data_IF_165729425652
#
_entry.id   IF_165729425652
#
_cell.length_a   1.000
_cell.length_b   1.000
_cell.length_c   1.000
_cell.angle_alpha   90.00
_cell.angle_beta   90.00
_cell.angle_gamma   90.00
#
_symmetry.space_group_name_H-M   'P 1'
#
loop_
_entity.id
_entity.type
_entity.pdbx_description
1 polymer ?
#
# COMPACT_ATOMS: atom_id res chain seq x y z
N UNK A 1 5.46 -8.73 -1.43
CA UNK A 1 4.84 -7.52 -1.78
C UNK A 1 6.08 -6.55 -2.48
N UNK A 2 5.89 -6.28 -3.90
CA UNK A 2 6.71 -5.42 -4.51
C UNK A 2 6.49 -3.96 -4.36
N UNK A 3 7.40 -2.63 -4.68
CA UNK A 3 6.39 -1.67 -5.07
C UNK A 3 7.52 -1.21 -6.07
N UNK A 4 7.17 -0.81 -7.24
CA UNK A 4 7.50 -0.29 -8.12
C UNK A 4 8.21 0.96 -8.25
N UNK A 5 9.84 1.25 -8.69
CA UNK A 5 10.34 2.92 -8.21
C UNK A 5 9.35 3.45 -8.62
N UNK A 6 8.43 4.01 -9.68
CA UNK A 6 7.46 4.92 -10.25
C UNK A 6 6.30 5.04 -8.58
N UNK A 7 5.69 3.79 -8.05
CA UNK A 7 5.10 4.52 -6.50
C UNK A 7 6.22 4.51 -5.63
N UNK A 8 7.51 4.43 -5.77
CA UNK A 8 8.17 4.56 -4.37
C UNK A 8 8.60 6.19 -4.14
N UNK A 9 8.74 6.76 -5.69
CA UNK A 9 9.06 8.33 -5.52
C UNK A 9 8.08 8.78 -5.19
N UNK A 10 6.52 8.24 -5.77
CA UNK A 10 5.25 9.08 -5.31
C UNK A 10 4.89 8.73 -3.84
N UNK A 11 5.29 7.76 -3.36
CA UNK A 11 5.21 7.50 -2.13
C UNK A 11 6.01 8.30 -1.57
N UNK A 12 7.26 8.77 -1.39
CA UNK A 12 8.37 9.38 -1.11
C UNK A 12 7.86 11.21 -0.96
N UNK A 13 7.37 11.66 -2.00
CA UNK A 13 7.06 13.12 -2.16
C UNK A 13 5.69 13.13 -0.91
N UNK A 14 4.49 12.35 -1.37
CA UNK A 14 3.62 12.09 -0.88
C UNK A 14 4.01 12.01 1.02
N UNK A 15 4.35 10.91 1.43
CA UNK A 15 5.17 11.25 2.61
C UNK A 15 5.87 12.92 3.23
N UNK A 16 6.70 13.10 2.63
CA UNK A 16 7.37 14.32 3.03
C UNK A 16 6.50 15.62 2.77
N UNK A 17 5.41 15.95 1.96
CA UNK A 17 4.03 16.64 1.90
C UNK A 17 3.38 16.38 3.04
N UNK A 18 2.99 14.91 3.49
CA UNK A 18 1.71 14.86 4.61
C UNK A 18 2.88 15.00 5.83
N UNK A 19 4.00 15.04 6.06
CA UNK A 19 5.14 15.13 7.09
C UNK A 19 4.72 13.64 7.58
N UNK A 20 4.62 12.38 7.05
CA UNK A 20 3.99 11.12 7.32
C UNK A 20 5.39 10.52 7.45
N UNK A 21 5.49 9.51 8.53
CA UNK A 21 7.19 8.33 8.53
C UNK A 21 6.76 7.50 7.63
N UNK A 22 5.44 6.62 7.33
CA UNK A 22 5.33 5.48 6.68
C UNK A 22 4.14 5.15 5.74
N UNK A 23 4.24 4.51 4.79
CA UNK A 23 2.83 3.98 4.69
C UNK A 23 2.26 2.90 5.46
N UNK A 24 0.77 3.14 5.61
CA UNK A 24 0.10 2.04 6.40
C UNK A 24 -1.00 1.29 5.06
N UNK A 25 -0.90 0.13 5.76
CA UNK A 25 -1.30 -1.09 4.00
C UNK A 25 -2.65 -1.72 5.12
N UNK A 26 -3.38 -1.87 5.12
CA UNK A 26 -4.70 -2.72 6.24
C UNK A 26 -5.77 -3.04 4.74
N UNK A 27 -6.41 -4.00 5.30
CA UNK A 27 -7.79 -5.08 4.40
C UNK A 27 -8.57 -4.93 5.22
N UNK A 28 -9.63 -4.69 4.68
CA UNK A 28 -10.93 -4.55 5.04
C UNK A 28 -11.40 -5.96 4.22
N UNK A 29 -12.66 -6.36 5.50
CA UNK A 29 -13.38 -7.47 4.61
C UNK A 29 -14.66 -6.79 3.94
N UNK A 30 -14.39 -7.16 2.79
CA UNK A 30 -15.37 -6.77 1.30
C UNK A 30 -16.49 -7.36 1.35
N UNK A 31 -17.85 -7.81 1.18
CA UNK A 31 -18.27 -8.41 0.98
C UNK A 31 -18.32 -9.22 -0.67
N UNK A 32 -17.18 -8.87 -1.59
CA UNK A 32 -16.55 -9.67 -2.44
C UNK A 32 -15.51 -9.80 -2.36
N UNK A 33 -14.44 -9.78 -1.24
CA UNK A 33 -13.33 -10.46 -0.53
C UNK A 33 -12.88 -9.03 0.19
N UNK A 34 -11.10 -9.18 0.51
CA UNK A 34 -10.88 -8.34 1.28
C UNK A 34 -10.19 -7.03 0.49
N UNK A 35 -10.36 -5.87 0.42
CA UNK A 35 -10.03 -4.80 0.04
C UNK A 35 -9.09 -4.58 0.59
N UNK A 36 -7.84 -4.23 -0.28
CA UNK A 36 -6.62 -3.37 0.44
C UNK A 36 -6.88 -1.81 0.25
N UNK A 37 -6.90 -1.57 1.42
CA UNK A 37 -6.44 0.07 1.46
C UNK A 37 -5.41 0.57 1.66
N UNK A 38 -5.23 1.73 1.48
CA UNK A 38 -3.55 2.62 1.69
C UNK A 38 -4.03 3.31 2.77
N UNK A 39 -3.31 4.22 3.94
CA UNK A 39 -3.50 5.63 4.48
C UNK A 39 -1.69 5.79 5.20
N UNK A 40 -1.90 7.20 5.67
CA UNK A 40 -0.34 7.62 5.84
C UNK A 40 -0.15 7.80 7.42
N UNK A 41 -1.37 6.78 8.17
CA UNK A 41 -1.35 7.12 9.40
C UNK A 41 -0.18 6.18 9.90
N UNK A 42 -0.10 6.48 10.94
CA UNK A 42 0.93 5.50 11.95
C UNK A 42 0.63 4.30 12.06
N UNK A 43 1.86 3.15 12.13
CA UNK A 43 1.07 2.11 12.43
C UNK A 43 0.46 1.75 13.77
N UNK A 44 -0.36 0.71 13.44
CA UNK A 44 -1.14 0.55 14.99
C UNK A 44 -0.71 -0.57 15.82
N UNK A 45 -0.56 -1.05 17.21
CA UNK A 45 -0.06 -2.03 17.51
C UNK A 45 -0.10 -3.50 17.30
N UNK A 46 -1.08 -3.63 16.26
CA UNK A 46 -1.49 -4.97 15.91
C UNK A 46 -0.55 -4.89 14.63
N UNK A 47 -0.27 -4.18 13.95
CA UNK A 47 0.46 -3.67 12.16
C UNK A 47 2.10 -4.46 12.28
N UNK A 48 2.47 -4.91 11.35
CA UNK A 48 4.11 -4.85 11.30
C UNK A 48 4.48 -4.20 10.84
N UNK A 49 5.44 -3.30 11.11
CA UNK A 49 6.27 -2.16 10.74
C UNK A 49 7.29 -3.35 10.02
N UNK A 50 7.16 -2.65 8.37
CA UNK A 50 8.57 -3.62 7.37
C UNK A 50 9.18 -2.58 6.65
N UNK A 51 10.39 -3.16 5.78
CA UNK A 51 10.68 -1.83 4.91
C UNK A 51 11.06 -2.40 3.53
N UNK A 52 9.96 -1.62 2.91
CA UNK A 52 10.14 -2.31 1.51
C UNK A 52 10.35 -0.75 0.50
N UNK A 53 11.51 -1.13 -0.31
CA UNK A 53 12.51 -0.02 -0.98
C UNK A 53 12.84 0.99 -0.31
N UNK A 54 13.19 1.22 0.56
CA UNK A 54 13.69 1.89 1.79
C UNK A 54 12.63 3.14 2.27
N UNK A 55 10.87 2.46 1.99
CA UNK A 55 9.65 3.02 2.54
C UNK A 55 9.46 2.37 3.77
N UNK A 56 9.11 2.31 4.94
CA UNK A 56 8.61 2.07 6.10
C UNK A 56 7.36 2.09 5.79
N UNK A 57 6.57 0.37 5.83
CA UNK A 57 5.49 0.17 5.11
C UNK A 57 4.61 -0.50 6.74
N UNK A 58 3.68 0.18 7.03
CA UNK A 58 3.15 -1.38 8.58
C UNK A 58 2.03 -1.50 7.39
N UNK A 59 2.16 -3.12 8.03
CA UNK A 59 1.16 -3.87 7.48
C UNK A 59 0.27 -4.11 8.59
N UNK A 60 -0.64 -4.56 8.45
CA UNK A 60 -1.94 -5.26 9.48
C UNK A 60 -1.61 -6.00 9.01
N UNK A 61 -2.10 -7.26 10.05
CA UNK A 61 -2.08 -8.61 10.45
C UNK A 61 -3.36 -9.32 9.19
N UNK A 62 -4.41 -8.58 9.36
CA UNK A 62 -5.18 -9.01 7.68
C UNK A 62 -4.81 -8.68 6.46
N UNK A 63 -3.51 -7.80 6.16
CA UNK A 63 -3.02 -7.38 5.33
C UNK A 63 -1.49 -8.46 4.50
N UNK A 64 -1.14 -8.73 5.72
CA UNK A 64 0.34 -9.70 5.42
C UNK A 64 -0.18 -10.96 4.62
N UNK A 65 -1.07 -11.65 4.74
CA UNK A 65 -1.54 -12.90 4.09
C UNK A 65 -1.30 -12.59 2.56
N UNK A 66 -1.99 -11.21 2.31
CA UNK A 66 -2.15 -10.97 0.76
C UNK A 66 -1.18 -10.21 0.05
N UNK A 67 -0.55 -9.65 0.52
CA UNK A 67 1.05 -8.75 0.26
C UNK A 67 1.74 -9.62 -0.47
N UNK A 68 1.81 -11.20 -0.20
CA UNK A 68 3.03 -11.68 -1.31
C UNK A 68 3.05 -11.87 -2.10
N UNK A 69 1.71 -11.14 -2.51
CA UNK A 69 1.84 -11.90 -4.52
C UNK A 69 1.32 -10.04 -5.10
N UNK A 70 0.89 -9.41 -4.28
CA UNK A 70 0.96 -8.07 -4.93
C UNK A 70 2.13 -6.96 -4.98
N UNK A 71 1.65 -6.42 -6.15
CA UNK A 71 2.70 -4.97 -6.87
C UNK A 71 2.42 -3.96 -6.13
N UNK A 72 2.29 -2.86 -5.47
CA UNK A 72 2.19 -2.07 -6.01
C UNK A 72 2.48 -0.87 -6.53
N UNK A 73 2.05 -0.24 -7.44
CA UNK A 73 2.38 0.75 -8.78
C UNK A 73 1.97 2.07 -8.63
N UNK A 74 2.44 3.11 -9.73
CA UNK A 74 1.74 4.05 -9.65
C UNK A 74 1.29 4.36 -11.06
N UNK A 75 0.22 4.49 -11.50
CA UNK A 75 0.39 4.54 -13.36
C UNK A 75 -0.42 5.98 -13.25
N UNK A 76 -0.09 7.12 -14.20
CA UNK A 76 -0.80 7.99 -14.44
C UNK A 76 -1.71 7.54 -15.75
N UNK A 77 -2.60 7.86 -15.73
CA UNK A 77 -3.85 7.20 -16.80
C UNK A 77 -4.16 8.60 -17.12
N UNK A 78 -4.08 9.35 -18.13
CA UNK A 78 -4.51 10.46 -18.96
C UNK A 78 -3.95 11.93 -17.91
N UNK A 79 -5.88 12.32 -16.83
CA UNK A 79 -5.55 12.94 -15.87
C UNK A 79 -5.57 12.35 -14.96
N UNK A 80 -6.00 11.27 -15.00
CA UNK A 80 -5.59 10.25 -12.87
C UNK A 80 -4.05 9.84 -13.19
N UNK A 81 -3.78 10.34 -12.01
CA UNK A 81 -2.23 9.94 -11.20
C UNK A 81 -2.98 9.13 -9.95
N UNK A 82 -2.51 8.00 -9.61
CA UNK A 82 -2.71 7.19 -8.45
C UNK A 82 -1.95 5.96 -8.58
N UNK A 83 -1.95 5.62 -7.49
CA UNK A 83 -1.70 4.16 -6.71
C UNK A 83 -2.38 3.04 -6.82
N UNK A 84 -1.70 2.49 -7.88
CA UNK A 84 -2.67 0.58 -8.51
C UNK A 84 -2.12 -0.13 -7.45
N UNK A 85 -3.57 -1.20 -7.17
CA UNK A 85 -2.59 -2.59 -6.38
C UNK A 85 -2.77 -4.03 -7.91
N UNK A 86 -1.70 -4.77 -8.43
CA UNK A 86 -1.59 -5.38 -9.27
C UNK A 86 -1.38 -6.57 -8.82
N UNK A 87 -2.15 -7.80 -8.99
CA UNK A 87 -2.26 -8.89 -8.40
C UNK A 87 -3.14 -9.26 -7.27
N UNK A 88 -3.92 -8.02 -7.15
CA UNK A 88 -5.12 -8.64 -5.81
C UNK A 88 -6.08 -9.16 -6.22
N UNK A 89 -6.42 -10.41 -5.38
CA UNK A 89 -7.52 -11.43 -6.21
C UNK A 89 -9.26 -10.79 -6.38
N UNK A 90 -8.91 -10.83 -7.80
CA UNK A 90 -10.43 -10.02 -8.49
C UNK A 90 -11.19 -11.42 -8.34
N UNK A 91 -11.60 -11.28 -7.65
CA UNK A 91 -13.29 -12.28 -7.08
C UNK A 91 -14.12 -11.86 -6.98
N UNK A 92 -14.39 -11.11 -8.74
CA UNK A 92 -15.93 -10.80 -8.77
C UNK A 92 -16.09 -10.83 -10.46
#
# INVERSE_FOLDING_TARGET
MNITNEAKQYIQSLLEEQQAKGLRIYAIEGCCGPQIGLSLDPPEESDTVSFINDIQVSISTLATGLLSNLTLDFETEGNQSGLVMIGAPNNC
#
